data_IF_312001251839
#
_entry.id   IF_312001251839
#
_cell.length_a   1.000
_cell.length_b   1.000
_cell.length_c   1.000
_cell.angle_alpha   90.00
_cell.angle_beta   90.00
_cell.angle_gamma   90.00
#
_symmetry.space_group_name_H-M   'P 1'
#
loop_
_entity.id
_entity.type
_entity.pdbx_description
1 polymer ?
#
# COMPACT_ATOMS: atom_id res chain seq x y z
N UNK A 1 -6.63 -26.40 -27.06
CA UNK A 1 -5.79 -27.30 -27.69
C UNK A 1 -5.39 -28.75 -27.14
N UNK A 2 -5.93 -29.62 -27.55
CA UNK A 2 -4.67 -30.98 -27.64
C UNK A 2 -4.71 -31.73 -26.22
N UNK A 3 -5.58 -32.92 -25.80
CA UNK A 3 -5.31 -33.87 -25.02
C UNK A 3 -5.21 -34.59 -26.46
N UNK A 4 -4.57 -36.28 -25.87
CA UNK A 4 -4.91 -37.20 -24.82
C UNK A 4 -3.51 -37.93 -24.82
N UNK A 5 -3.99 -39.02 -23.54
CA UNK A 5 -3.81 -40.24 -23.03
C UNK A 5 -3.02 -41.31 -24.07
N UNK A 6 -2.24 -41.87 -23.48
CA UNK A 6 -1.59 -43.59 -23.56
C UNK A 6 -0.77 -43.88 -23.02
N UNK A 7 -0.46 -44.84 -21.55
CA UNK A 7 0.46 -45.87 -21.28
C UNK A 7 0.24 -46.44 -20.52
N UNK A 8 -0.72 -47.52 -20.32
CA UNK A 8 -0.93 -48.81 -20.62
C UNK A 8 0.45 -49.45 -20.35
N UNK A 9 0.23 -50.31 -19.34
CA UNK A 9 0.69 -51.52 -19.03
C UNK A 9 1.95 -51.99 -19.60
N UNK A 10 3.33 -52.28 -18.80
CA UNK A 10 4.40 -53.28 -19.20
C UNK A 10 4.11 -54.39 -18.68
N UNK A 11 3.16 -54.72 -18.35
CA UNK A 11 3.13 -56.12 -17.40
C UNK A 11 2.28 -57.66 -18.82
N UNK A 12 2.15 -56.96 -19.94
CA UNK A 12 1.30 -57.75 -20.99
C UNK A 12 2.56 -58.37 -22.26
N UNK A 13 3.57 -57.75 -22.88
CA UNK A 13 4.30 -57.88 -23.91
C UNK A 13 5.39 -59.35 -23.47
N UNK A 14 5.45 -60.34 -22.51
CA UNK A 14 6.57 -60.96 -22.40
C UNK A 14 5.61 -62.57 -22.46
N UNK A 15 4.52 -62.26 -22.39
CA UNK A 15 3.50 -63.83 -22.43
C UNK A 15 3.29 -64.04 -23.84
N UNK A 16 3.35 -63.42 -25.00
CA UNK A 16 3.08 -63.73 -26.19
C UNK A 16 3.83 -64.39 -27.19
N UNK A 17 5.41 -64.19 -26.17
CA UNK A 17 6.16 -65.55 -26.88
C UNK A 17 6.80 -66.56 -26.47
N UNK A 18 5.88 -67.14 -25.28
CA UNK A 18 5.73 -68.26 -25.28
C UNK A 18 5.05 -69.39 -25.42
N UNK A 19 3.53 -69.35 -26.06
CA UNK A 19 3.07 -69.97 -26.33
C UNK A 19 3.18 -70.88 -27.75
N UNK A 20 4.36 -70.11 -28.60
CA UNK A 20 4.52 -71.00 -29.85
C UNK A 20 5.69 -71.87 -29.21
N UNK A 21 6.53 -71.86 -28.50
CA UNK A 21 7.10 -73.68 -27.77
C UNK A 21 6.80 -74.03 -27.35
N UNK A 22 5.48 -74.29 -27.00
CA UNK A 22 4.47 -75.94 -26.16
C UNK A 22 4.61 -76.91 -27.00
N UNK A 23 4.69 -77.02 -28.43
CA UNK A 23 4.38 -78.03 -29.47
C UNK A 23 5.60 -79.10 -29.76
N UNK A 24 6.77 -78.81 -28.93
CA UNK A 24 7.80 -79.76 -29.00
C UNK A 24 8.47 -80.12 -27.27
N UNK A 25 7.45 -79.99 -26.02
CA UNK A 25 8.04 -80.37 -25.16
C UNK A 25 7.30 -81.41 -24.18
N UNK A 26 8.32 -82.34 -23.29
CA UNK A 26 8.11 -83.66 -23.08
C UNK A 26 6.75 -83.27 -21.76
N UNK A 27 5.97 -83.69 -21.64
CA UNK A 27 4.68 -83.75 -20.74
C UNK A 27 4.90 -83.53 -19.42
N UNK A 28 6.33 -83.67 -19.07
CA UNK A 28 6.71 -83.31 -17.36
C UNK A 28 7.31 -81.82 -18.06
N UNK A 29 7.49 -81.17 -18.74
CA UNK A 29 8.16 -79.75 -19.06
C UNK A 29 6.58 -78.55 -19.15
N UNK A 30 6.02 -79.45 -19.91
CA UNK A 30 4.34 -78.72 -19.70
C UNK A 30 3.75 -78.56 -18.34
N UNK A 31 4.35 -79.32 -17.59
CA UNK A 31 3.44 -79.46 -16.13
C UNK A 31 4.13 -78.71 -15.02
N UNK A 32 5.70 -78.60 -15.61
CA UNK A 32 6.48 -77.47 -14.67
C UNK A 32 6.32 -76.01 -14.95
N UNK A 33 5.99 -75.85 -16.41
CA UNK A 33 5.83 -74.68 -16.85
C UNK A 33 4.23 -74.19 -16.40
N UNK A 34 3.36 -74.74 -15.94
CA UNK A 34 1.73 -75.00 -15.62
C UNK A 34 2.19 -74.53 -14.14
N UNK A 35 2.96 -75.33 -13.29
CA UNK A 35 3.39 -74.98 -11.63
C UNK A 35 3.70 -73.62 -11.34
N UNK A 36 4.97 -73.52 -12.48
CA UNK A 36 5.77 -72.23 -11.96
C UNK A 36 4.39 -70.84 -12.64
N UNK A 37 3.51 -70.96 -13.56
CA UNK A 37 2.49 -70.12 -13.44
C UNK A 37 1.91 -69.92 -12.64
N UNK A 38 1.77 -71.05 -11.85
CA UNK A 38 0.16 -71.32 -10.40
C UNK A 38 0.99 -70.53 -9.48
N UNK A 39 2.61 -70.96 -9.03
CA UNK A 39 3.28 -69.95 -8.02
C UNK A 39 3.46 -68.93 -8.23
N UNK A 40 3.38 -68.18 -9.79
CA UNK A 40 3.88 -67.15 -9.92
C UNK A 40 2.48 -66.21 -9.56
N UNK A 41 1.55 -66.95 -9.99
CA UNK A 41 0.13 -66.21 -8.96
C UNK A 41 0.14 -66.37 -8.03
N UNK A 42 0.70 -67.18 -7.20
CA UNK A 42 0.42 -67.34 -5.54
C UNK A 42 1.37 -65.68 -5.15
N UNK A 43 2.03 -66.25 -5.95
CA UNK A 43 3.38 -65.13 -5.44
C UNK A 43 2.81 -63.63 -5.41
N UNK A 44 2.07 -63.55 -6.60
CA UNK A 44 1.63 -62.04 -6.84
C UNK A 44 0.21 -61.56 -5.98
N UNK A 45 -0.43 -62.88 -5.83
CA UNK A 45 -1.69 -62.37 -5.02
C UNK A 45 -0.89 -61.65 -3.41
N UNK A 46 -0.24 -62.61 -3.31
CA UNK A 46 0.92 -62.67 -1.90
C UNK A 46 1.28 -61.48 -1.76
N UNK A 47 2.24 -61.10 -2.86
CA UNK A 47 2.50 -59.54 -2.67
C UNK A 47 1.94 -58.53 -2.66
N UNK A 48 0.35 -58.60 -3.68
CA UNK A 48 -0.54 -57.67 -3.33
C UNK A 48 -1.14 -57.60 -1.84
N UNK A 49 -1.52 -58.95 -1.42
CA UNK A 49 -1.77 -58.75 0.17
C UNK A 49 -0.80 -58.06 1.20
N UNK A 50 0.64 -58.32 0.76
CA UNK A 50 1.44 -57.91 1.59
C UNK A 50 1.40 -56.28 1.42
N UNK A 51 1.49 -55.40 0.04
CA UNK A 51 0.90 -54.15 0.16
C UNK A 51 -0.10 -53.41 0.78
N UNK A 52 -1.11 -54.21 -0.05
CA UNK A 52 -2.09 -54.01 0.99
C UNK A 52 -2.43 -53.82 2.67
N UNK A 53 -1.78 -55.15 3.39
CA UNK A 53 -1.17 -54.63 4.68
C UNK A 53 -0.55 -53.75 5.36
N UNK A 54 0.94 -53.72 4.37
CA UNK A 54 1.30 -52.00 4.60
C UNK A 54 1.11 -51.11 4.25
N UNK A 55 -0.09 -50.73 3.28
CA UNK A 55 -0.72 -49.22 3.11
C UNK A 55 -1.74 -49.28 4.39
N UNK A 56 -2.45 -50.31 5.14
CA UNK A 56 -2.73 -50.46 6.10
C UNK A 56 -2.51 -49.90 7.35
N UNK A 57 -1.30 -50.20 7.58
CA UNK A 57 -0.13 -50.39 8.61
C UNK A 57 0.35 -48.80 8.86
N UNK A 58 0.42 -48.16 7.22
CA UNK A 58 1.09 -46.61 7.39
C UNK A 58 -0.59 -45.96 7.57
N UNK A 59 -1.14 -46.35 7.18
CA UNK A 59 -2.85 -45.24 7.22
C UNK A 59 -2.95 -45.30 9.41
N UNK A 60 -3.08 -46.72 9.85
CA UNK A 60 -2.97 -47.09 11.04
C UNK A 60 -1.87 -45.86 11.89
N UNK A 61 -0.73 -45.97 11.39
CA UNK A 61 0.31 -45.14 11.93
C UNK A 61 -0.36 -43.51 12.32
N UNK A 62 -0.53 -43.16 11.14
CA UNK A 62 -0.68 -41.89 10.86
C UNK A 62 -1.80 -41.42 11.87
N UNK A 63 -3.16 -41.88 11.58
CA UNK A 63 -4.11 -41.56 12.82
C UNK A 63 -4.10 -42.05 14.08
N UNK A 64 -2.95 -42.55 14.63
CA UNK A 64 -2.96 -43.06 16.07
C UNK A 64 -2.05 -42.15 16.58
N UNK A 65 -0.98 -41.10 15.57
CA UNK A 65 0.42 -40.30 15.93
C UNK A 65 -0.90 -38.92 16.11
N UNK A 66 -1.96 -38.72 15.29
CA UNK A 66 -2.76 -37.72 15.05
C UNK A 66 -3.32 -37.97 16.18
N UNK A 67 -4.14 -38.54 16.75
CA UNK A 67 -5.10 -38.86 17.66
C UNK A 67 -3.88 -38.49 19.15
N UNK A 68 -2.86 -39.22 19.29
CA UNK A 68 -2.01 -38.92 20.45
C UNK A 68 -1.77 -37.03 20.35
N UNK A 69 -1.56 -36.56 19.67
CA UNK A 69 -1.45 -35.05 19.14
C UNK A 69 -1.92 -34.04 19.97
N UNK A 70 -3.75 -34.73 19.38
CA UNK A 70 -4.81 -33.88 19.65
C UNK A 70 -4.87 -33.58 21.19
N UNK A 71 -4.38 -34.87 21.87
CA UNK A 71 -4.71 -35.31 23.35
C UNK A 71 -3.71 -34.50 24.18
N UNK A 72 -2.58 -34.86 23.53
CA UNK A 72 -1.24 -33.87 24.50
C UNK A 72 -1.24 -32.47 24.02
N UNK A 73 -1.61 -31.71 23.02
CA UNK A 73 -2.41 -30.76 23.03
C UNK A 73 -3.46 -29.82 23.75
N UNK A 74 -4.69 -30.73 23.73
CA UNK A 74 -6.33 -30.65 24.79
C UNK A 74 -5.09 -30.42 26.38
N UNK A 75 -4.19 -31.63 26.77
CA UNK A 75 -3.62 -31.34 28.14
C UNK A 75 -2.84 -30.29 28.83
N UNK A 76 -2.18 -29.41 27.75
CA UNK A 76 -2.08 -28.63 27.48
C UNK A 76 -2.42 -27.36 27.98
N UNK A 77 -3.55 -27.37 27.04
CA UNK A 77 -4.44 -26.07 26.72
C UNK A 77 -5.51 -26.46 28.11
N UNK A 78 -5.88 -27.52 28.66
CA UNK A 78 -6.48 -27.74 30.07
C UNK A 78 -5.49 -27.24 31.57
N UNK A 79 -4.35 -27.42 31.21
CA UNK A 79 -3.16 -26.89 32.06
C UNK A 79 -2.96 -25.61 32.38
N UNK A 80 -2.92 -24.85 31.41
CA UNK A 80 -3.04 -23.78 30.57
C UNK A 80 -1.15 -23.11 30.87
N UNK A 81 -0.73 -24.18 30.44
CA UNK A 81 0.81 -24.74 30.26
C UNK A 81 1.29 -24.69 28.83
N UNK A 82 2.52 -24.53 28.41
CA UNK A 82 3.00 -24.90 26.80
C UNK A 82 1.68 -24.51 25.59
N UNK A 83 1.00 -23.53 25.63
CA UNK A 83 -0.21 -22.77 25.16
C UNK A 83 0.30 -22.56 23.70
N UNK A 84 1.43 -22.29 23.28
CA UNK A 84 2.22 -22.22 21.85
C UNK A 84 2.53 -22.87 21.17
N UNK A 85 2.78 -24.26 22.17
CA UNK A 85 2.79 -25.23 21.42
C UNK A 85 1.63 -25.97 21.19
N UNK A 86 0.65 -25.98 21.76
CA UNK A 86 -0.72 -26.51 21.52
C UNK A 86 -1.26 -25.44 20.20
N UNK A 87 -1.13 -24.61 20.30
CA UNK A 87 -1.22 -23.70 18.94
C UNK A 87 -0.89 -24.09 17.67
N UNK A 88 1.19 -24.28 17.36
CA UNK A 88 1.77 -24.82 16.50
C UNK A 88 1.49 -25.98 16.29
N UNK A 89 0.89 -27.24 16.77
CA UNK A 89 0.57 -28.54 16.98
C UNK A 89 -0.51 -28.55 16.10
N UNK A 90 -2.16 -27.38 16.51
CA UNK A 90 -3.15 -27.83 16.23
C UNK A 90 -2.89 -27.18 14.56
N UNK A 91 -2.21 -26.08 14.61
CA UNK A 91 -2.07 -25.40 13.33
C UNK A 91 -1.45 -26.36 12.30
N UNK A 92 -0.14 -27.13 12.72
CA UNK A 92 0.66 -28.06 12.01
C UNK A 92 -0.03 -29.46 11.36
N UNK A 93 -1.32 -30.08 12.13
CA UNK A 93 -2.59 -31.08 12.28
C UNK A 93 -3.18 -30.32 10.64
N UNK A 94 -3.38 -29.05 10.56
CA UNK A 94 -4.37 -28.68 9.62
C UNK A 94 -4.15 -27.89 8.56
N UNK A 95 -2.30 -28.04 8.06
CA UNK A 95 -1.99 -27.98 6.81
C UNK A 95 -2.37 -29.59 6.12
N UNK A 96 -2.69 -30.58 6.93
CA UNK A 96 -3.45 -31.57 6.32
C UNK A 96 -4.69 -31.81 5.84
N UNK A 97 -5.15 -31.57 5.18
CA UNK A 97 -6.68 -31.07 3.88
C UNK A 97 -7.47 -31.67 4.52
N UNK A 98 -7.06 -33.24 4.95
CA UNK A 98 -8.09 -34.44 5.80
C UNK A 98 -8.45 -33.98 7.11
N UNK A 99 -7.62 -32.94 7.61
CA UNK A 99 -8.09 -32.52 8.66
C UNK A 99 -8.85 -31.28 9.22
N UNK A 100 -9.21 -30.71 8.28
CA UNK A 100 -9.60 -29.06 7.77
C UNK A 100 -11.04 -29.65 8.44
N UNK A 101 -11.55 -30.68 8.65
CA UNK A 101 -12.99 -30.53 8.79
C UNK A 101 -12.98 -31.16 10.62
N UNK A 102 -11.99 -31.35 11.19
CA UNK A 102 -12.07 -31.80 12.62
C UNK A 102 -12.06 -30.96 13.55
N UNK A 103 -13.63 -30.35 14.19
CA UNK A 103 -13.98 -29.36 14.83
C UNK A 103 -12.84 -29.86 16.20
N UNK A 104 -12.35 -30.94 16.47
CA UNK A 104 -11.36 -30.37 17.80
C UNK A 104 -10.35 -30.03 17.48
N UNK A 105 -9.67 -30.20 16.34
CA UNK A 105 -8.51 -29.28 16.35
C UNK A 105 -8.63 -27.96 16.74
N UNK A 106 -9.79 -27.01 16.26
CA UNK A 106 -10.29 -26.21 15.90
C UNK A 106 -10.59 -25.65 17.19
N UNK A 107 -11.74 -26.65 18.20
CA UNK A 107 -11.52 -26.29 19.31
C UNK A 107 -10.42 -25.75 20.18
N UNK A 108 -9.17 -26.90 20.35
CA UNK A 108 -8.07 -27.04 20.72
C UNK A 108 -6.93 -25.60 20.74
N UNK A 109 -7.06 -25.39 19.18
CA UNK A 109 -6.68 -24.47 18.58
C UNK A 109 -7.04 -22.97 18.80
N UNK A 110 -8.46 -22.58 18.75
CA UNK A 110 -8.73 -21.61 19.33
C UNK A 110 -8.66 -21.34 20.95
N UNK A 111 -8.82 -22.41 21.82
CA UNK A 111 -8.78 -22.15 23.17
C UNK A 111 -7.51 -21.64 23.39
N UNK A 112 -6.47 -22.59 23.22
CA UNK A 112 -4.86 -22.18 23.46
C UNK A 112 -4.83 -20.77 22.88
N UNK A 113 -5.22 -20.32 21.66
CA UNK A 113 -4.99 -18.59 21.60
C UNK A 113 -6.26 -18.20 22.68
N UNK A 114 -6.82 -18.12 23.05
CA UNK A 114 -7.72 -17.11 23.92
C UNK A 114 -6.96 -17.22 25.36
N UNK A 115 -6.75 -18.37 25.85
CA UNK A 115 -5.90 -18.75 27.45
C UNK A 115 -4.29 -17.81 26.98
N UNK A 116 -3.73 -18.13 26.07
CA UNK A 116 -2.42 -17.01 25.76
C UNK A 116 -3.03 -15.57 25.67
N UNK A 117 -4.18 -15.20 25.21
CA UNK A 117 -4.49 -13.83 25.31
C UNK A 117 -5.02 -13.55 26.62
N UNK A 118 -5.94 -14.48 26.93
CA UNK A 118 -6.43 -14.15 29.04
C UNK A 118 -4.54 -13.82 29.91
N UNK A 119 -3.77 -14.43 29.61
CA UNK A 119 -2.78 -13.95 30.50
C UNK A 119 -2.10 -13.37 30.09
N UNK A 120 -1.64 -12.83 28.94
CA UNK A 120 -1.32 -11.36 29.06
C UNK A 120 -2.09 -10.26 29.37
N UNK A 121 -3.02 -10.63 29.05
CA UNK A 121 -4.51 -9.44 29.85
C UNK A 121 -4.67 -9.23 31.12
N UNK A 122 -4.32 -10.25 31.57
CA UNK A 122 -4.16 -10.28 33.16
C UNK A 122 -3.24 -9.45 33.58
N UNK A 123 -1.77 -10.47 32.85
CA UNK A 123 -0.62 -9.25 33.16
C UNK A 123 -0.55 -7.92 33.06
N UNK A 124 -1.48 -7.77 31.84
CA UNK A 124 -1.61 -6.09 31.65
C UNK A 124 -2.61 -5.02 32.74
N UNK A 125 -3.27 -5.90 33.22
CA UNK A 125 -4.66 -5.27 34.21
C UNK A 125 -3.54 -5.39 35.64
N UNK A 126 -3.13 -6.14 35.95
CA UNK A 126 -1.84 -6.15 37.18
C UNK A 126 -0.99 -4.86 37.59
N UNK A 127 -0.22 -4.63 35.65
CA UNK A 127 0.21 -3.35 35.64
C UNK A 127 1.83 -4.64 35.64
N UNK A 128 1.43 -5.44 35.16
CA UNK A 128 3.04 -6.05 35.19
C UNK A 128 3.58 -6.11 33.61
N UNK A 129 5.04 -6.08 33.70
CA UNK A 129 5.64 -5.90 32.36
C UNK A 129 5.16 -7.13 31.48
N UNK A 130 4.38 -7.10 30.01
CA UNK A 130 4.21 -7.62 29.34
C UNK A 130 4.82 -6.98 28.00
N UNK A 131 4.50 -7.88 26.88
CA UNK A 131 4.47 -7.63 24.92
C UNK A 131 3.47 -7.03 24.59
N UNK A 132 2.85 -5.77 24.43
CA UNK A 132 1.84 -5.55 24.50
C UNK A 132 1.10 -5.93 22.70
N UNK A 133 2.29 -5.82 22.11
CA UNK A 133 2.46 -6.64 20.87
C UNK A 133 1.87 -7.56 20.58
N UNK A 134 2.59 -8.62 21.23
CA UNK A 134 2.19 -10.11 21.38
C UNK A 134 0.73 -10.03 21.82
N UNK A 135 0.11 -9.53 22.95
CA UNK A 135 -1.26 -9.67 22.92
C UNK A 135 -2.40 -8.96 21.70
N UNK A 136 -1.80 -8.50 20.81
CA UNK A 136 -2.54 -8.00 19.93
C UNK A 136 -2.78 -8.59 18.44
N UNK A 137 -1.17 -9.12 18.76
CA UNK A 137 -1.33 -10.04 17.63
C UNK A 137 -1.98 -11.44 17.94
N UNK A 138 -1.83 -11.86 19.02
CA UNK A 138 -2.55 -13.28 19.63
C UNK A 138 -4.33 -13.26 19.13
N UNK A 139 -5.08 -11.79 19.67
CA UNK A 139 -5.99 -10.93 19.48
C UNK A 139 -6.66 -11.34 17.32
N UNK A 140 -5.16 -10.44 16.78
CA UNK A 140 -5.53 -11.00 15.45
C UNK A 140 -5.76 -12.78 15.12
N UNK A 141 -4.70 -13.21 15.69
CA UNK A 141 -4.93 -14.71 14.90
C UNK A 141 -6.00 -15.55 15.24
N UNK A 142 -6.78 -15.09 16.83
CA UNK A 142 -8.37 -15.57 17.34
C UNK A 142 -9.20 -14.96 15.86
N UNK A 143 -9.21 -13.84 15.29
CA UNK A 143 -10.30 -13.50 14.58
C UNK A 143 -9.53 -14.44 12.74
N UNK A 144 -8.39 -14.67 12.48
CA UNK A 144 -8.22 -15.25 11.75
C UNK A 144 -8.81 -16.92 11.65
N UNK A 145 -8.24 -17.78 12.95
CA UNK A 145 -8.87 -18.89 13.41
C UNK A 145 -10.28 -19.00 13.08
N UNK A 146 -11.16 -18.20 13.60
CA UNK A 146 -12.53 -18.32 13.98
C UNK A 146 -13.22 -18.11 12.39
N UNK A 147 -12.66 -17.20 12.19
CA UNK A 147 -13.12 -16.80 10.85
C UNK A 147 -13.23 -18.22 9.37
N UNK A 148 -12.52 -18.99 10.01
CA UNK A 148 -11.87 -20.11 8.91
C UNK A 148 -12.39 -21.17 9.76
N UNK A 149 -13.05 -21.27 11.32
CA UNK A 149 -13.61 -22.50 12.05
C UNK A 149 -15.18 -22.44 11.45
N UNK A 150 -15.60 -20.67 11.90
CA UNK A 150 -16.92 -20.51 11.43
C UNK A 150 -17.36 -21.11 9.93
N UNK A 151 -16.54 -20.61 8.67
CA UNK A 151 -16.88 -21.35 7.55
C UNK A 151 -17.51 -23.03 7.46
N UNK A 152 -16.39 -23.57 8.70
CA UNK A 152 -16.44 -24.91 8.88
C UNK A 152 -17.68 -25.26 9.63
N UNK A 153 -18.12 -24.88 10.79
CA UNK A 153 -19.02 -25.30 11.55
C UNK A 153 -20.48 -24.78 10.52
N UNK A 154 -20.76 -23.75 9.44
CA UNK A 154 -21.67 -23.42 8.57
C UNK A 154 -21.98 -24.51 7.26
N UNK A 155 -21.17 -25.80 7.92
CA UNK A 155 -21.29 -27.00 6.58
C UNK A 155 -22.79 -27.78 6.72
N UNK A 156 -23.24 -27.82 6.11
CA UNK A 156 -24.69 -28.38 5.82
C UNK A 156 -24.15 -29.90 6.10
N UNK A 157 -25.32 -30.72 7.41
CA UNK A 157 -24.64 -31.92 7.40
C UNK A 157 -25.69 -32.79 6.73
N UNK A 158 -25.45 -34.42 6.82
CA UNK A 158 -25.46 -34.65 5.27
C UNK A 158 -27.38 -35.17 4.51
N UNK A 159 -27.92 -34.47 5.08
CA UNK A 159 -29.56 -34.36 5.31
C UNK A 159 -29.27 -32.58 4.23
N UNK A 160 -28.45 -32.20 4.14
CA UNK A 160 -28.20 -30.20 4.04
C UNK A 160 -28.55 -29.33 4.60
N UNK A 161 -28.85 -30.13 5.84
CA UNK A 161 -28.98 -29.10 7.21
C UNK A 161 -27.95 -27.89 7.70
N UNK A 162 -28.06 -26.86 7.87
CA UNK A 162 -27.15 -26.26 8.24
C UNK A 162 -27.39 -25.78 9.49
N UNK A 163 -26.53 -26.39 10.79
CA UNK A 163 -26.99 -26.02 12.17
C UNK A 163 -25.60 -25.56 12.54
N UNK A 164 -25.16 -24.25 12.96
CA UNK A 164 -23.86 -23.31 13.58
C UNK A 164 -24.29 -23.65 15.19
N UNK A 165 -23.75 -24.01 15.50
CA UNK A 165 -23.04 -25.29 17.04
C UNK A 165 -22.50 -23.49 17.80
N UNK A 166 -21.47 -22.98 17.33
CA UNK A 166 -20.57 -21.98 18.05
C UNK A 166 -20.75 -20.99 17.41
N UNK A 167 -20.76 -20.20 16.12
CA UNK A 167 -21.24 -19.18 15.45
C UNK A 167 -21.22 -18.04 16.95
N UNK A 168 -22.63 -18.25 17.41
CA UNK A 168 -23.00 -17.15 18.19
C UNK A 168 -21.71 -16.71 19.17
N UNK A 169 -21.78 -18.04 20.23
CA UNK A 169 -20.53 -18.04 21.51
C UNK A 169 -19.64 -17.42 20.74
N UNK A 170 -19.13 -17.48 19.65
CA UNK A 170 -17.55 -17.54 19.12
C UNK A 170 -17.77 -15.83 18.80
N UNK A 171 -18.55 -15.43 18.05
CA UNK A 171 -18.95 -13.74 18.02
C UNK A 171 -19.26 -12.92 19.03
N UNK A 172 -20.06 -13.38 20.06
CA UNK A 172 -19.80 -12.61 21.41
C UNK A 172 -18.64 -12.21 22.22
N UNK A 173 -17.63 -13.22 21.98
CA UNK A 173 -16.41 -13.18 22.75
C UNK A 173 -15.53 -12.17 21.74
N UNK A 174 -15.81 -12.34 20.01
CA UNK A 174 -14.67 -11.49 19.36
C UNK A 174 -15.47 -10.15 19.09
N UNK A 175 -16.77 -10.24 19.20
CA UNK A 175 -17.14 -8.76 19.28
C UNK A 175 -16.62 -8.06 20.32
N UNK A 176 -16.60 -8.93 21.74
CA UNK A 176 -15.73 -7.82 22.71
C UNK A 176 -14.11 -7.79 22.75
N UNK A 177 -13.50 -8.08 21.61
CA UNK A 177 -12.21 -8.30 20.90
C UNK A 177 -11.96 -7.26 20.07
N UNK A 178 -12.92 -7.17 19.44
CA UNK A 178 -12.86 -6.32 18.21
C UNK A 178 -12.34 -5.08 18.00
N UNK A 179 -12.16 -4.15 19.12
CA UNK A 179 -11.57 -2.68 19.41
C UNK A 179 -10.02 -2.95 19.78
N UNK A 180 -9.95 -4.10 20.41
CA UNK A 180 -8.45 -4.65 20.09
C UNK A 180 -7.43 -4.38 19.03
N UNK A 181 -8.00 -4.97 17.89
CA UNK A 181 -7.93 -4.76 16.74
C UNK A 181 -7.27 -3.39 16.27
N UNK A 182 -8.04 -2.23 16.24
CA UNK A 182 -8.45 -1.00 16.54
C UNK A 182 -6.78 -0.64 17.33
N UNK A 183 -7.18 -0.57 18.13
CA UNK A 183 -6.14 -0.08 19.29
C UNK A 183 -4.49 -0.33 18.97
N UNK A 184 -4.62 -2.03 18.52
CA UNK A 184 -3.48 -2.50 18.38
C UNK A 184 -2.94 -2.18 17.01
N UNK A 185 -3.28 -1.70 15.76
CA UNK A 185 -3.43 -0.48 14.65
C UNK A 185 -2.60 0.39 15.16
N UNK A 186 -3.55 1.27 15.81
CA UNK A 186 -3.12 2.31 16.11
C UNK A 186 -1.68 2.29 17.06
N UNK A 187 -1.67 1.32 17.90
CA UNK A 187 -0.13 1.29 18.55
C UNK A 187 1.20 1.04 17.40
N UNK A 188 0.62 0.03 16.94
CA UNK A 188 2.19 -0.28 15.76
C UNK A 188 1.77 0.86 14.95
N UNK A 189 1.24 1.58 14.02
CA UNK A 189 1.43 2.79 13.81
C UNK A 189 2.18 4.23 14.24
N UNK A 190 2.14 3.85 16.16
CA UNK A 190 3.46 4.79 16.28
C UNK A 190 4.71 3.87 16.52
N UNK A 191 4.76 2.56 16.45
CA UNK A 191 6.10 1.79 16.49
C UNK A 191 6.56 2.33 14.98
N UNK A 192 5.65 2.51 13.86
CA UNK A 192 6.13 2.41 12.61
C UNK A 192 5.98 1.13 11.95
N UNK A 193 5.23 -0.06 12.37
CA UNK A 193 4.89 -1.06 12.01
C UNK A 193 3.90 -1.36 11.10
N UNK A 194 3.40 -0.46 9.84
CA UNK A 194 2.71 -0.60 9.02
C UNK A 194 2.06 -1.29 8.15
N UNK A 195 2.35 -2.41 7.99
CA UNK A 195 2.10 -3.89 7.56
C UNK A 195 1.23 -4.43 8.41
N UNK A 196 1.90 -4.55 9.65
CA UNK A 196 0.94 -5.14 11.14
C UNK A 196 -0.42 -4.24 11.50
N UNK A 197 0.04 -3.24 11.47
CA UNK A 197 -0.82 -2.42 11.54
C UNK A 197 -2.15 -2.29 10.40
N UNK A 198 -1.70 -2.18 9.34
CA UNK A 198 -2.91 -2.42 8.54
C UNK A 198 -3.40 -3.77 8.32
N UNK A 199 -2.81 -4.77 8.87
CA UNK A 199 -3.63 -6.29 8.96
C UNK A 199 -5.03 -5.93 9.84
N UNK A 200 -4.59 -5.73 11.31
CA UNK A 200 -5.65 -5.45 12.52
C UNK A 200 -6.52 -4.43 11.77
N UNK A 201 -6.19 -3.33 11.23
CA UNK A 201 -6.98 -2.73 11.01
C UNK A 201 -8.34 -3.10 9.59
N UNK A 202 -7.31 -3.92 8.67
CA UNK A 202 -8.07 -4.63 7.38
C UNK A 202 -9.30 -5.62 7.78
N UNK A 203 -8.97 -6.60 9.46
CA UNK A 203 -9.31 -7.30 9.73
C UNK A 203 -10.81 -6.61 10.65
N UNK A 204 -10.43 -5.46 11.46
CA UNK A 204 -11.39 -4.98 11.95
C UNK A 204 -12.86 -4.35 10.75
N UNK A 205 -12.38 -3.79 9.76
CA UNK A 205 -13.23 -3.36 8.77
C UNK A 205 -13.57 -4.77 8.08
N UNK A 206 -13.08 -6.01 8.07
CA UNK A 206 -13.48 -6.96 7.53
C UNK A 206 -14.68 -7.85 8.19
N UNK A 207 -15.01 -7.55 9.51
CA UNK A 207 -15.87 -7.97 10.17
C UNK A 207 -16.87 -7.55 9.84
N UNK A 208 -17.20 -6.59 8.85
CA UNK A 208 -18.82 -5.93 8.71
C UNK A 208 -19.32 -7.03 7.76
N UNK A 209 -18.77 -7.97 6.95
CA UNK A 209 -18.87 -9.04 5.69
C UNK A 209 -18.70 -10.23 6.02
N UNK A 210 -18.47 -10.31 7.11
CA UNK A 210 -18.08 -11.94 8.20
C UNK A 210 -19.86 -12.34 8.54
N UNK A 211 -19.50 -13.63 7.69
CA UNK A 211 -21.04 -13.93 8.17
C UNK A 211 -21.35 -14.56 9.75
N UNK A 212 -20.20 -14.65 10.39
CA UNK A 212 -19.57 -15.04 11.91
C UNK A 212 -20.40 -13.65 12.82
N UNK A 213 -20.26 -12.21 12.06
CA UNK A 213 -20.58 -11.03 13.15
C UNK A 213 -22.18 -10.62 12.22
N UNK A 214 -22.62 -11.35 11.53
CA UNK A 214 -23.97 -10.86 10.97
C UNK A 214 -24.76 -10.32 11.85
N UNK A 215 -24.94 -10.62 13.39
CA UNK A 215 -25.93 -10.69 13.98
C UNK A 215 -25.97 -9.11 14.37
N UNK A 216 -24.35 -8.48 14.53
CA UNK A 216 -24.13 -7.37 14.70
C UNK A 216 -24.44 -5.78 14.06
N UNK A 217 -24.69 -6.16 12.71
CA UNK A 217 -24.95 -5.18 11.80
C UNK A 217 -24.20 -4.03 11.76
N UNK A 218 -22.84 -4.24 11.85
CA UNK A 218 -21.50 -3.54 11.42
C UNK A 218 -21.82 -2.08 10.84
N UNK A 219 -22.25 -2.49 9.37
CA UNK A 219 -21.93 -1.39 8.49
C UNK A 219 -22.94 -0.39 8.72
N UNK A 220 -23.82 -0.58 9.46
CA UNK A 220 -24.89 0.65 10.00
C UNK A 220 -24.24 0.75 11.20
N UNK A 221 -24.20 0.31 12.66
CA UNK A 221 -24.08 0.24 13.67
C UNK A 221 -22.93 1.15 14.36
N UNK A 222 -21.58 0.85 13.77
CA UNK A 222 -20.14 0.78 14.07
C UNK A 222 -19.92 2.33 13.41
N UNK A 223 -20.13 3.28 14.08
CA UNK A 223 -19.72 4.59 13.48
C UNK A 223 -17.81 4.88 13.62
N UNK A 224 -16.97 4.25 13.98
CA UNK A 224 -16.14 4.00 13.76
C UNK A 224 -15.28 3.75 12.52
N UNK A 225 -16.55 2.69 11.63
CA UNK A 225 -15.40 2.30 10.58
C UNK A 225 -14.87 3.49 9.43
N UNK A 226 -15.73 4.53 9.25
CA UNK A 226 -14.55 5.68 8.31
C UNK A 226 -13.46 5.84 8.75
N UNK A 227 -12.94 6.26 10.52
CA UNK A 227 -11.84 6.30 11.05
C UNK A 227 -10.54 5.68 11.19
N UNK A 228 -11.36 4.21 11.61
CA UNK A 228 -10.58 2.68 11.06
C UNK A 228 -10.08 2.68 9.65
N UNK A 229 -11.05 3.28 8.53
CA UNK A 229 -10.87 2.98 7.26
C UNK A 229 -9.59 3.82 6.83
N UNK A 230 -9.66 5.50 7.59
CA UNK A 230 -8.51 6.13 7.44
C UNK A 230 -7.09 6.10 7.83
N UNK A 231 -7.22 4.95 8.83
CA UNK A 231 -5.86 4.80 9.45
C UNK A 231 -5.30 3.66 8.54
N UNK A 232 -6.10 2.51 7.79
CA UNK A 232 -5.99 1.17 7.33
C UNK A 232 -5.38 2.24 5.95
N UNK A 233 -5.87 3.07 5.25
CA UNK A 233 -5.40 3.95 4.27
C UNK A 233 -4.21 4.99 4.33
N UNK A 234 -3.84 5.18 5.42
CA UNK A 234 -2.72 5.56 6.15
C UNK A 234 -1.33 4.21 6.07
N UNK A 235 -1.61 3.44 6.67
CA UNK A 235 -0.91 2.45 6.37
C UNK A 235 -0.57 2.21 5.42
N UNK A 236 -1.67 1.75 3.64
CA UNK A 236 -1.45 1.62 2.75
C UNK A 236 -0.13 2.75 1.88
N UNK A 237 -0.18 4.26 2.10
CA UNK A 237 0.42 5.34 1.86
C UNK A 237 1.56 4.97 2.39
N UNK A 238 2.06 4.67 3.62
CA UNK A 238 3.12 5.00 4.38
C UNK A 238 3.71 3.85 3.61
N UNK A 239 3.21 2.49 3.26
CA UNK A 239 3.95 1.89 2.13
C UNK A 239 3.82 2.16 1.11
N UNK A 240 3.60 2.68 0.68
CA UNK A 240 3.15 3.37 -0.95
C UNK A 240 2.47 2.11 -1.93
N UNK A 241 1.77 1.57 -1.21
CA UNK A 241 0.66 -0.02 -1.73
C UNK A 241 -0.38 0.50 -1.86
N UNK A 242 -0.93 1.42 -3.29
CA UNK A 242 -1.64 1.66 -3.66
C UNK A 242 -3.31 0.72 -3.62
N UNK A 243 -3.02 -0.40 -4.00
CA UNK A 243 -4.27 -1.28 -3.66
C UNK A 243 -4.99 -1.13 -2.22
N UNK A 244 -4.11 -1.41 -0.98
CA UNK A 244 -4.48 -1.18 0.38
C UNK A 244 -4.87 0.17 0.37
N UNK A 245 -4.34 1.12 0.05
CA UNK A 245 -5.06 2.47 -0.12
C UNK A 245 -6.71 2.47 -0.69
N UNK A 246 -6.57 2.30 -1.92
CA UNK A 246 -7.97 2.42 -2.35
C UNK A 246 -9.11 1.65 -2.12
N UNK A 247 -8.49 0.16 -1.59
CA UNK A 247 -9.35 -1.12 -0.79
C UNK A 247 -10.47 0.21 0.62
N UNK A 248 -9.63 1.28 1.19
CA UNK A 248 -10.13 1.86 2.18
C UNK A 248 -10.61 2.98 1.66
N UNK A 249 -9.90 4.07 0.62
CA UNK A 249 -10.25 5.32 0.45
C UNK A 249 -12.14 5.51 0.69
N UNK A 250 -12.75 5.53 -0.27
CA UNK A 250 -14.11 5.27 -0.28
C UNK A 250 -15.05 5.95 1.64
N UNK A 251 -14.52 4.62 2.18
CA UNK A 251 -14.72 5.21 3.72
C UNK A 251 -14.08 5.73 4.54
N UNK A 252 -13.02 6.11 3.98
CA UNK A 252 -11.72 7.05 4.89
C UNK A 252 -12.52 8.53 4.54
N UNK A 253 -12.76 8.46 3.16
CA UNK A 253 -13.54 9.62 3.07
C UNK A 253 -14.88 9.99 3.31
N UNK A 254 -15.05 9.63 4.63
CA UNK A 254 -16.29 9.46 5.49
C UNK A 254 -15.74 9.98 6.43
N UNK A 255 -14.70 10.22 6.70
CA UNK A 255 -14.16 10.29 8.29
C UNK A 255 -14.36 12.42 8.21
N UNK A 256 -15.04 12.98 8.45
CA UNK A 256 -15.26 14.22 8.49
C UNK A 256 -13.25 14.92 9.30
N UNK A 257 -12.82 14.40 10.47
CA UNK A 257 -11.54 14.84 11.12
C UNK A 257 -10.38 14.92 10.39
N UNK A 258 -10.35 13.47 9.16
CA UNK A 258 -9.65 13.32 8.30
C UNK A 258 -9.87 13.37 6.71
N UNK A 259 -10.47 13.78 6.65
CA UNK A 259 -11.00 14.05 5.14
C UNK A 259 -9.57 14.66 4.51
N UNK A 260 -9.22 15.87 5.00
CA UNK A 260 -8.42 16.70 4.51
C UNK A 260 -7.09 15.74 3.52
N UNK A 261 -6.69 14.58 4.90
CA UNK A 261 -5.12 14.09 4.64
C UNK A 261 -5.64 13.16 3.69
N UNK A 262 -6.72 12.26 4.07
CA UNK A 262 -7.44 11.01 3.05
C UNK A 262 -7.54 11.69 1.57
N UNK A 263 -7.37 12.83 1.65
CA UNK A 263 -7.70 13.21 -0.17
C UNK A 263 -6.22 14.01 -0.54
N UNK A 264 -5.32 14.37 0.52
CA UNK A 264 -4.04 13.98 0.04
C UNK A 264 -3.49 12.94 0.03
N UNK A 265 -3.39 11.91 0.30
CA UNK A 265 -2.97 10.48 0.51
C UNK A 265 -3.54 10.11 -0.64
N UNK A 266 -4.95 10.19 -0.93
CA UNK A 266 -5.82 9.75 -2.45
C UNK A 266 -5.05 10.21 -3.88
N UNK A 267 -4.61 11.88 -3.66
CA UNK A 267 -3.95 12.29 -4.86
C UNK A 267 -2.74 11.73 -4.60
N UNK A 268 -1.60 11.69 -3.71
CA UNK A 268 -0.36 10.95 -4.04
C UNK A 268 -0.66 9.35 -4.86
N UNK A 269 -1.47 8.77 -4.24
CA UNK A 269 -1.50 7.47 -4.54
C UNK A 269 -2.43 7.28 -5.75
N UNK A 270 -3.19 8.37 -6.57
CA UNK A 270 -3.60 8.53 -7.76
C UNK A 270 -2.67 8.70 -9.12
N UNK A 271 -1.57 9.65 -8.81
CA UNK A 271 -0.45 10.29 -8.76
C UNK A 271 0.97 9.09 -9.01
N UNK A 272 1.07 8.21 -8.20
CA UNK A 272 1.84 6.96 -8.08
C UNK A 272 1.30 6.35 -8.66
N UNK A 273 0.05 5.98 -9.27
CA UNK A 273 -0.91 4.61 -10.17
C UNK A 273 -0.63 5.53 -11.51
N UNK A 274 0.22 6.71 -11.78
CA UNK A 274 0.10 7.07 -13.49
C UNK A 274 -1.54 7.80 -13.68
N UNK A 275 -2.40 7.80 -12.80
CA UNK A 275 -3.61 8.42 -12.90
C UNK A 275 -4.24 10.29 -12.61
N UNK A 276 -3.35 10.73 -14.14
CA UNK A 276 -3.24 11.88 -13.78
C UNK A 276 -4.73 12.91 -13.93
N UNK A 277 -5.65 11.93 -14.44
CA UNK A 277 -7.57 12.68 -14.53
C UNK A 277 -7.48 12.58 -12.78
N UNK A 278 -7.85 11.47 -12.24
CA UNK A 278 -7.85 11.67 -10.70
C UNK A 278 -7.24 12.04 -9.78
N UNK A 279 -6.07 12.25 -10.18
CA UNK A 279 -5.38 13.17 -9.74
C UNK A 279 -5.46 14.07 -9.22
N UNK A 280 -5.84 15.34 -10.36
CA UNK A 280 -6.33 16.09 -10.99
C UNK A 280 -7.36 16.90 -10.14
N UNK A 281 -8.09 15.99 -10.61
CA UNK A 281 -9.73 16.05 -10.03
C UNK A 281 -9.69 15.89 -8.33
N UNK A 282 -8.88 14.91 -7.43
CA UNK A 282 -8.65 14.98 -6.54
C UNK A 282 -8.31 16.35 -5.72
N UNK A 283 -7.01 16.77 -6.09
CA UNK A 283 -6.78 18.14 -6.07
C UNK A 283 -7.47 19.11 -5.94
N UNK A 284 -8.51 19.14 -7.15
CA UNK A 284 -9.63 20.40 -7.29
C UNK A 284 -9.97 20.47 -6.60
N UNK A 285 -10.99 19.13 -6.39
CA UNK A 285 -11.95 18.86 -4.91
C UNK A 285 -11.45 19.67 -3.76
N UNK A 286 -9.78 18.71 -3.46
CA UNK A 286 -9.30 19.23 -2.39
C UNK A 286 -9.30 20.92 -1.95
N UNK A 287 -8.83 21.47 -2.85
CA UNK A 287 -8.58 23.46 -3.13
C UNK A 287 -9.89 23.80 -2.64
N UNK A 288 -10.91 23.21 -3.38
CA UNK A 288 -12.63 23.80 -3.18
C UNK A 288 -12.91 23.61 -1.78
N UNK A 289 -12.62 22.71 -1.22
CA UNK A 289 -12.92 22.04 0.22
C UNK A 289 -12.17 22.72 1.11
N UNK A 290 -10.79 22.65 1.16
CA UNK A 290 -9.49 22.91 1.65
C UNK A 290 -8.86 24.32 1.38
N UNK A 291 -9.35 25.50 0.99
CA UNK A 291 -8.45 25.98 0.17
C UNK A 291 -7.33 27.06 0.77
N UNK A 292 -7.07 27.19 2.29
CA UNK A 292 -6.12 27.41 3.04
C UNK A 292 -4.73 26.37 3.13
N UNK A 293 -5.55 25.56 2.72
CA UNK A 293 -4.09 24.34 2.78
C UNK A 293 -3.29 24.26 1.54
N UNK A 294 -2.21 24.44 1.79
CA UNK A 294 -0.92 24.83 0.51
C UNK A 294 -0.91 23.48 -0.55
N UNK A 295 -1.23 22.35 0.33
CA UNK A 295 -0.73 21.03 -0.46
C UNK A 295 -1.61 21.38 -1.63
N UNK A 296 -2.66 21.31 -1.73
CA UNK A 296 -3.74 21.30 -3.23
C UNK A 296 -3.46 22.08 -3.90
N UNK A 297 -2.98 23.79 -3.94
CA UNK A 297 -2.33 24.51 -4.47
C UNK A 297 -1.86 24.55 -5.00
N UNK A 298 -0.37 24.03 -4.26
CA UNK A 298 0.65 24.10 -4.53
C UNK A 298 0.95 22.74 -5.89
N UNK A 299 0.27 21.74 -5.35
CA UNK A 299 0.32 20.61 -6.64
C UNK A 299 -0.17 20.77 -7.79
N UNK A 300 -1.13 21.73 -7.96
CA UNK A 300 -2.09 21.93 -9.30
C UNK A 300 -1.21 22.97 -9.99
N UNK A 301 -0.49 24.16 -9.29
CA UNK A 301 -0.02 25.20 -9.51
C UNK A 301 1.21 24.50 -10.69
N UNK A 302 1.89 23.39 -9.41
CA UNK A 302 3.15 22.68 -10.20
C UNK A 302 2.72 21.56 -10.82
N UNK A 303 1.69 21.40 -11.55
CA UNK A 303 0.96 20.48 -12.41
C UNK A 303 1.02 21.36 -13.91
N UNK A 304 -0.26 22.41 -13.61
CA UNK A 304 0.22 23.46 -14.78
C UNK A 304 1.77 24.08 -15.41
N UNK A 305 2.05 24.42 -14.38
CA UNK A 305 3.45 24.73 -14.36
C UNK A 305 4.41 23.96 -15.70
N UNK A 306 4.34 22.43 -14.99
CA UNK A 306 5.13 22.14 -16.00
C UNK A 306 4.85 21.51 -17.50
N UNK A 307 3.38 21.72 -17.30
CA UNK A 307 2.17 21.72 -18.76
C UNK A 307 2.74 22.83 -19.64
N UNK A 308 3.29 23.64 -19.08
CA UNK A 308 3.51 25.11 -19.46
C UNK A 308 1.77 25.82 -19.24
N UNK A 309 0.89 25.27 -19.06
CA UNK A 309 -0.64 25.70 -18.54
C UNK A 309 -0.61 26.91 -18.12
N UNK A 310 -0.29 27.85 -18.16
CA UNK A 310 0.22 29.20 -17.84
C UNK A 310 -0.55 29.91 -17.22
N UNK A 311 -2.15 29.84 -18.36
CA UNK A 311 -3.43 31.04 -17.57
C UNK A 311 -4.29 30.16 -16.53
N UNK A 312 -4.32 28.60 -17.19
CA UNK A 312 -4.59 27.71 -15.95
C UNK A 312 -4.34 27.90 -13.91
N UNK A 313 -2.91 27.87 -14.00
CA UNK A 313 -2.48 28.44 -13.12
C UNK A 313 -2.43 29.68 -12.71
N UNK A 314 -2.62 31.09 -13.26
CA UNK A 314 -2.83 32.15 -12.99
C UNK A 314 -4.36 32.07 -12.78
N UNK A 315 -5.25 31.49 -12.89
CA UNK A 315 -6.79 31.23 -12.93
C UNK A 315 -7.07 30.87 -11.53
N UNK A 316 -6.04 29.57 -11.27
CA UNK A 316 -6.17 29.22 -9.95
C UNK A 316 -5.52 30.38 -9.02
N UNK A 317 -4.15 30.86 -8.98
CA UNK A 317 -3.78 31.61 -7.93
C UNK A 317 -4.69 32.69 -7.76
N UNK A 318 -5.65 33.50 -9.11
CA UNK A 318 -6.22 34.00 -8.42
C UNK A 318 -7.68 33.62 -7.45
N UNK A 319 -8.20 32.52 -7.87
CA UNK A 319 -9.34 31.75 -7.27
C UNK A 319 -8.29 31.47 -5.22
N UNK A 320 -7.14 31.34 -5.36
CA UNK A 320 -6.43 31.43 -4.13
C UNK A 320 -6.57 33.42 -3.32
N UNK A 321 -6.21 33.78 -4.04
CA UNK A 321 -6.33 34.96 -3.80
C UNK A 321 -7.46 35.27 -3.64
N UNK A 322 -8.40 35.50 -3.74
CA UNK A 322 -10.17 35.85 -3.38
C UNK A 322 -10.19 35.22 -2.03
N UNK A 323 -9.69 33.52 -1.66
CA UNK A 323 -9.83 33.19 -0.82
C UNK A 323 -8.72 33.57 0.71
N UNK A 324 -7.68 34.01 0.20
CA UNK A 324 -6.66 34.75 1.51
C UNK A 324 -6.08 35.53 0.51
N UNK A 325 -6.21 37.00 0.67
CA UNK A 325 -5.47 37.92 -0.29
C UNK A 325 -4.09 38.16 0.77
N UNK A 326 -3.75 37.86 1.50
CA UNK A 326 -2.52 38.36 2.84
C UNK A 326 -1.68 37.34 2.44
N UNK A 327 -1.92 35.97 2.05
CA UNK A 327 -0.77 34.56 1.82
C UNK A 327 -0.01 35.71 0.52
N UNK A 328 0.90 35.86 0.96
CA UNK A 328 2.46 35.89 0.09
C UNK A 328 3.24 35.26 -0.62
N UNK A 329 3.07 34.23 -0.39
CA UNK A 329 3.38 33.06 -1.55
C UNK A 329 2.60 33.14 -2.74
N UNK A 330 0.77 33.34 -2.67
CA UNK A 330 0.14 33.30 -4.04
C UNK A 330 0.65 34.90 -4.80
N UNK A 331 0.66 36.05 -4.19
CA UNK A 331 1.20 36.84 -4.70
C UNK A 331 2.60 36.53 -5.57
N UNK A 332 4.16 35.58 -4.85
CA UNK A 332 5.24 35.53 -5.96
C UNK A 332 4.25 34.66 -6.36
N UNK A 333 3.76 33.75 -6.73
CA UNK A 333 3.27 33.00 -7.92
C UNK A 333 2.83 33.69 -8.89
N UNK A 334 1.96 34.53 -8.42
CA UNK A 334 1.11 35.16 -9.52
C UNK A 334 2.16 36.12 -10.69
N UNK A 335 3.41 36.89 -9.70
CA UNK A 335 4.10 37.68 -10.43
C UNK A 335 5.02 36.58 -11.19
N UNK A 336 5.25 35.51 -10.93
CA UNK A 336 5.97 34.07 -11.70
C UNK A 336 5.12 33.82 -12.51
N UNK A 337 4.03 33.56 -12.41
CA UNK A 337 3.16 33.49 -13.68
C UNK A 337 3.22 34.47 -14.37
N UNK A 338 2.82 35.47 -14.41
CA UNK A 338 2.82 36.71 -15.24
C UNK A 338 4.01 36.99 -16.16
N UNK A 339 5.36 36.89 -15.44
CA UNK A 339 6.28 36.81 -16.35
C UNK A 339 6.51 35.26 -17.51
N UNK A 340 6.13 34.12 -17.16
CA UNK A 340 6.14 33.44 -18.09
C UNK A 340 5.12 33.28 -19.21
N UNK A 341 4.02 34.50 -18.63
CA UNK A 341 2.93 34.84 -19.83
C UNK A 341 3.70 36.43 -20.79
N UNK A 342 4.51 36.83 -20.27
CA UNK A 342 5.09 37.59 -20.81
C UNK A 342 4.33 39.04 -20.50
N UNK A 343 3.35 39.11 -19.69
CA UNK A 343 3.43 40.20 -18.90
C UNK A 343 3.72 40.73 -17.64
N UNK A 344 5.40 41.54 -18.41
CA UNK A 344 6.25 41.93 -17.53
C UNK A 344 6.12 42.94 -15.90
N UNK A 345 5.08 43.67 -17.07
CA UNK A 345 4.62 45.38 -16.59
C UNK A 345 3.91 44.67 -15.18
N UNK A 346 3.19 44.45 -15.24
CA UNK A 346 2.02 43.28 -14.37
C UNK A 346 2.81 42.76 -13.07
N UNK A 347 3.60 41.66 -13.45
CA UNK A 347 4.94 41.40 -12.50
C UNK A 347 5.65 42.06 -11.88
N UNK A 348 6.21 42.70 -12.44
CA UNK A 348 6.63 43.91 -11.76
C UNK A 348 6.23 44.84 -10.82
N UNK A 349 4.70 45.37 -10.83
CA UNK A 349 4.29 45.77 -10.11
C UNK A 349 3.56 45.19 -8.75
N UNK A 350 3.67 43.98 -8.98
CA UNK A 350 3.25 43.01 -7.58
C UNK A 350 4.66 42.79 -7.06
N UNK A 351 5.50 42.37 -7.52
CA UNK A 351 7.02 42.24 -6.82
C UNK A 351 7.36 43.41 -6.71
N UNK A 352 7.01 44.57 -7.10
CA UNK A 352 7.57 46.22 -6.29
C UNK A 352 6.86 46.21 -5.01
N UNK A 353 5.35 45.91 -4.94
CA UNK A 353 4.30 46.25 -3.98
C UNK A 353 5.13 45.53 -2.87
N UNK A 354 5.31 43.55 -3.20
CA UNK A 354 5.73 42.71 -1.95
C UNK A 354 7.36 43.52 -1.02
N UNK A 355 7.85 43.93 -2.09
CA UNK A 355 9.18 44.22 -1.81
C UNK A 355 9.32 45.78 -0.47
N UNK A 356 8.04 46.12 -1.03
CA UNK A 356 7.76 47.62 0.01
C UNK A 356 7.34 47.53 1.48
N UNK A 357 6.67 45.90 1.45
CA UNK A 357 6.30 45.30 2.38
C UNK A 357 7.13 44.05 3.43
N UNK A 358 7.72 43.59 2.13
CA UNK A 358 8.89 42.26 3.29
C UNK A 358 9.80 42.95 1.94
N UNK A 359 11.35 43.09 2.41
CA UNK A 359 12.24 43.21 1.83
C UNK A 359 13.25 41.76 1.81
N UNK A 360 12.77 40.86 2.09
CA UNK A 360 13.77 39.52 2.73
C UNK A 360 13.05 38.54 1.84
N UNK A 361 12.28 39.30 0.68
CA UNK A 361 11.27 37.62 -0.43
C UNK A 361 12.28 37.56 -1.64
N UNK A 362 13.59 36.62 -1.93
CA UNK A 362 14.56 36.38 -2.78
C UNK A 362 13.51 36.24 -4.07
N UNK A 363 12.70 36.10 -4.20
CA UNK A 363 11.80 35.41 -5.32
C UNK A 363 11.09 36.52 -5.87
N UNK A 364 10.65 37.49 -4.95
CA UNK A 364 10.11 38.49 -5.27
C UNK A 364 11.27 39.77 -5.94
N UNK A 365 12.56 39.89 -5.44
CA UNK A 365 13.73 40.59 -6.02
C UNK A 365 14.00 40.09 -7.59
N UNK A 366 13.93 38.36 -7.36
CA UNK A 366 14.34 37.96 -9.27
C UNK A 366 12.61 38.21 -9.74
N UNK A 367 11.91 38.10 -9.64
CA UNK A 367 10.75 38.59 -10.57
C UNK A 367 10.98 40.10 -11.04
N UNK A 368 11.09 40.70 -9.94
CA UNK A 368 11.17 41.79 -10.02
C UNK A 368 12.06 42.39 -11.55
N UNK A 369 13.41 42.20 -11.12
CA UNK A 369 14.48 42.08 -11.95
C UNK A 369 14.47 41.36 -13.41
N UNK A 370 13.72 40.07 -13.13
CA UNK A 370 13.22 39.18 -14.40
C UNK A 370 12.34 40.47 -15.39
N UNK A 371 10.95 40.63 -14.64
CA UNK A 371 10.74 41.33 -15.31
C UNK A 371 10.60 42.91 -16.06
N UNK A 372 11.47 43.46 -15.86
CA UNK A 372 12.39 44.54 -16.19
C UNK A 372 13.25 44.32 -17.11
N UNK A 373 14.15 43.42 -16.91
CA UNK A 373 15.44 42.71 -18.19
C UNK A 373 14.37 42.23 -18.90
N UNK A 374 13.24 41.86 -18.99
CA UNK A 374 12.68 41.26 -20.05
C UNK A 374 11.49 41.71 -21.09
N UNK A 375 11.48 43.31 -20.39
CA UNK A 375 10.94 44.63 -21.15
C UNK A 375 12.15 44.79 -22.24
N UNK A 376 13.40 44.87 -21.37
CA UNK A 376 14.30 45.70 -22.29
C UNK A 376 14.86 44.42 -23.52
N UNK A 377 15.07 43.03 -23.38
CA UNK A 377 14.95 42.16 -23.96
C UNK A 377 14.08 42.21 -25.18
N UNK A 378 12.42 42.29 -24.87
CA UNK A 378 11.43 42.35 -25.72
C UNK A 378 11.58 43.73 -26.58
N UNK A 379 11.67 44.95 -25.99
CA UNK A 379 11.69 46.05 -26.60
C UNK A 379 12.84 45.71 -27.66
N UNK A 380 14.41 45.52 -27.38
CA UNK A 380 15.15 44.84 -28.09
C UNK A 380 15.21 44.18 -29.60
N UNK A 381 14.31 42.99 -29.22
CA UNK A 381 13.82 42.42 -30.61
C UNK A 381 12.92 42.55 -31.72
N UNK A 382 12.96 43.97 -31.25
CA UNK A 382 11.73 44.39 -32.70
C UNK A 382 12.43 45.35 -33.80
N UNK A 383 11.97 45.11 -35.17
CA UNK A 383 12.73 45.63 -36.51
C UNK A 383 13.06 46.72 -36.33
N UNK A 384 12.59 47.94 -35.64
CA UNK A 384 13.20 49.11 -35.65
C UNK A 384 13.75 49.21 -34.85
N UNK A 385 15.59 49.69 -34.76
CA UNK A 385 16.00 50.20 -33.70
C UNK A 385 16.50 51.63 -33.90
N UNK A 386 16.24 52.48 -32.96
CA UNK A 386 16.30 54.28 -33.13
C UNK A 386 17.12 54.49 -31.37
N UNK A 387 17.89 55.58 -31.82
CA UNK A 387 18.37 55.40 -30.77
C UNK A 387 17.51 55.70 -29.27
N UNK A 388 16.85 56.68 -29.51
CA UNK A 388 15.79 56.40 -28.09
C UNK A 388 15.62 55.40 -27.90
N UNK A 389 15.10 54.19 -28.72
CA UNK A 389 14.54 52.73 -28.04
C UNK A 389 16.16 52.48 -27.53
N UNK A 390 17.06 52.36 -28.05
CA UNK A 390 18.59 51.81 -27.25
C UNK A 390 18.38 52.26 -25.89
N UNK A 391 18.43 53.59 -26.22
CA UNK A 391 17.91 54.31 -24.71
C UNK A 391 17.43 54.02 -23.64
N UNK A 392 16.45 53.28 -23.78
CA UNK A 392 15.06 52.66 -23.28
C UNK A 392 15.33 51.65 -22.74
N UNK A 393 16.20 50.88 -23.89
CA UNK A 393 16.36 49.33 -23.41
C UNK A 393 17.59 49.71 -22.24
N UNK A 394 18.20 50.56 -22.44
CA UNK A 394 19.44 50.78 -21.47
C UNK A 394 19.13 50.92 -20.03
N UNK A 395 17.65 51.85 -19.93
CA UNK A 395 16.99 52.08 -18.96
C UNK A 395 16.35 50.85 -18.22
N UNK A 396 15.64 49.91 -18.82
CA UNK A 396 15.11 48.79 -18.53
C UNK A 396 16.72 47.85 -17.67
N UNK A 397 17.73 48.17 -18.18
CA UNK A 397 18.49 47.56 -17.99
C UNK A 397 18.96 47.78 -16.09
N UNK A 398 19.24 49.18 -16.18
CA UNK A 398 19.41 49.73 -15.30
C UNK A 398 18.33 49.32 -14.10
N UNK A 399 17.00 49.43 -14.36
CA UNK A 399 16.16 49.55 -13.48
C UNK A 399 15.99 47.93 -13.27
N UNK A 400 16.50 47.23 -14.02
CA UNK A 400 16.36 45.56 -13.29
C UNK A 400 17.73 45.10 -12.76
N UNK A 401 18.65 45.62 -12.87
CA UNK A 401 20.09 45.60 -12.18
C UNK A 401 20.19 45.53 -10.58
N UNK A 402 19.90 46.78 -9.54
CA UNK A 402 19.60 46.34 -8.66
C UNK A 402 19.07 45.27 -7.82
N UNK A 403 17.48 44.83 -8.39
CA UNK A 403 16.80 43.93 -8.00
C UNK A 403 17.58 42.52 -7.96
N UNK A 404 18.00 42.22 -9.48
CA UNK A 404 18.90 41.30 -9.86
C UNK A 404 20.50 40.62 -9.10
N UNK A 405 20.87 42.09 -8.63
CA UNK A 405 22.31 41.77 -7.76
C UNK A 405 22.12 41.44 -6.46
N UNK A 406 20.71 41.85 -5.87
CA UNK A 406 20.12 41.66 -4.71
C UNK A 406 19.74 40.12 -4.33
N UNK A 407 18.86 39.61 -5.61
CA UNK A 407 18.80 38.18 -5.18
C UNK A 407 19.91 37.73 -5.72
N UNK A 408 20.74 38.12 -6.33
CA UNK A 408 22.47 37.11 -6.53
C UNK A 408 22.80 37.07 -5.28
N UNK A 409 22.74 38.26 -4.24
CA UNK A 409 23.38 37.93 -2.76
C UNK A 409 22.77 36.89 -1.66
N UNK A 410 21.07 37.06 -2.20
CA UNK A 410 20.46 36.25 -1.22
C UNK A 410 20.46 34.55 -1.39
N UNK A 411 20.89 34.07 -2.73
CA UNK A 411 21.18 32.99 -3.60
C UNK A 411 21.77 32.59 -4.45
N UNK A 412 23.45 32.89 -4.07
CA UNK A 412 24.83 33.02 -4.36
C UNK A 412 24.26 31.13 -5.46
N UNK A 413 23.69 30.53 -4.93
CA UNK A 413 23.65 29.28 -5.41
C UNK A 413 23.06 28.79 -6.73
N UNK A 414 22.28 30.00 -6.72
CA UNK A 414 21.23 29.86 -8.15
C UNK A 414 21.73 30.72 -9.42
N UNK A 415 22.86 30.27 -9.75
CA UNK A 415 23.32 31.02 -11.10
C UNK A 415 22.87 30.98 -12.32
N UNK A 416 21.85 29.57 -12.16
CA UNK A 416 20.74 29.45 -13.35
C UNK A 416 19.94 30.27 -13.49
N UNK A 417 19.56 31.17 -12.66
CA UNK A 417 18.78 31.81 -12.57
C UNK A 417 19.06 33.37 -12.94
N UNK A 418 20.40 33.88 -12.20
CA UNK A 418 20.32 35.54 -12.35
C UNK A 418 22.10 35.40 -13.01
N UNK A 419 22.42 34.34 -13.45
CA UNK A 419 23.45 34.78 -14.43
C UNK A 419 23.48 34.89 -15.39
N UNK A 420 22.44 34.85 -16.33
CA UNK A 420 22.57 35.15 -17.65
C UNK A 420 21.68 36.58 -18.05
N UNK A 421 20.85 36.43 -17.56
CA UNK A 421 20.19 38.26 -17.12
C UNK A 421 21.52 39.39 -16.51
N UNK A 422 22.40 38.91 -15.52
CA UNK A 422 23.47 39.60 -15.54
C UNK A 422 24.64 40.31 -15.84
N UNK A 423 24.83 38.89 -16.60
CA UNK A 423 25.57 39.09 -17.68
C UNK A 423 25.39 39.85 -18.91
N UNK A 424 24.37 39.60 -19.76
CA UNK A 424 23.63 40.34 -20.68
C UNK A 424 23.73 42.12 -20.16
N UNK A 425 23.49 42.71 -18.61
CA UNK A 425 23.28 43.63 -17.81
C UNK A 425 24.46 44.39 -17.95
N UNK A 426 25.59 43.69 -17.46
CA UNK A 426 26.80 44.08 -17.45
C UNK A 426 27.73 44.26 -18.85
N UNK A 427 27.13 43.53 -19.60
CA UNK A 427 27.77 43.57 -21.36
C UNK A 427 27.02 45.35 -21.28
N UNK A 428 25.80 44.89 -21.41
CA UNK A 428 25.03 46.27 -21.99
C UNK A 428 25.34 47.40 -21.65
N UNK A 429 25.52 47.60 -20.13
CA UNK A 429 25.78 48.60 -19.40
C UNK A 429 27.48 49.10 -19.34
N UNK A 430 27.75 48.58 -20.28
CA UNK A 430 29.64 48.45 -20.36
C UNK A 430 30.44 48.37 -18.23
N UNK A 431 29.77 47.64 -17.68
CA UNK A 431 30.64 47.17 -16.31
C UNK A 431 31.50 46.15 -16.34
N UNK A 432 32.48 46.52 -17.05
CA UNK A 432 33.74 45.70 -17.10
C UNK A 432 34.25 44.51 -16.20
N UNK A 433 34.47 45.40 -15.28
CA UNK A 433 35.12 44.78 -13.33
C UNK A 433 34.12 43.53 -12.95
N UNK A 434 32.51 44.15 -13.48
CA UNK A 434 31.60 43.29 -13.53
C UNK A 434 31.49 41.61 -14.51
N UNK A 435 31.19 42.20 -15.38
CA UNK A 435 31.48 41.80 -16.76
C UNK A 435 32.42 40.73 -16.82
N UNK A 436 33.76 41.09 -16.03
CA UNK A 436 34.87 40.01 -16.08
C UNK A 436 34.36 38.90 -15.11
N UNK A 437 34.04 38.79 -14.19
CA UNK A 437 33.99 38.07 -13.73
C UNK A 437 32.85 37.29 -13.74
N UNK A 438 31.33 37.59 -13.56
CA UNK A 438 30.41 36.98 -13.99
C UNK A 438 30.89 35.79 -15.43
N UNK A 439 31.64 36.42 -16.39
CA UNK A 439 31.75 35.74 -17.59
C UNK A 439 32.72 34.41 -17.03
N UNK A 440 33.71 34.28 -16.10
CA UNK A 440 34.56 33.42 -15.28
C UNK A 440 33.71 32.87 -14.88
N UNK A 441 32.61 33.04 -14.17
CA UNK A 441 31.57 32.23 -13.44
C UNK A 441 30.80 31.60 -14.32
N UNK A 442 30.45 31.80 -14.95
CA UNK A 442 29.39 31.19 -16.27
C UNK A 442 30.11 30.25 -17.10
N UNK A 443 31.92 30.37 -16.79
CA UNK A 443 32.51 28.99 -17.79
C UNK A 443 33.02 27.61 -17.04
N UNK A 444 32.04 28.08 -15.57
CA UNK A 444 32.81 26.89 -14.78
C UNK A 444 31.19 25.96 -14.97
#
# INVERSE_FOLDING_TARGET
MTAPFLTVFVNGAVFNLISSSLSLRSPGVVYLLLRERELLREISKMKRRIIHILILLLVCCSAFSQKREISVARDWVKKGNNLDKAEQSMMHLLEDSTNRHNKKIWDILFESLRKQYEQGNEKLYLKQRYDTVSLFNIASRMFDVMQTYDSIDALPDKKGRIKLEYRKSNSELLNTLRPNLYNGGLFLIRKQKYAEAYKMLDQYIGTVEQPLFRAYHYASKDKSLPVVSYWAMYCGYKMKDTTKVMKHSSLALQDKLHHESAMQYLSDTYLLMGDTTQYIKTLKDGFELYPSTPFFYSHLVDHYSQQREWDRALALTDEALASDSTKLVYHVTKSSLLLNLGKYRESFMISDSLLQVNDSLPEAYLNAGLAKYNEGVTMEKSLNQTAKRKKTVLNYYREALPYLETYRKMREDRIDTWGLPLYTIYLNLNMGKKFDEIDKLMKK
#
